data_IF_577288014058
#
_entry.id   IF_577288014058
#
_cell.length_a   1.000
_cell.length_b   1.000
_cell.length_c   1.000
_cell.angle_alpha   90.00
_cell.angle_beta   90.00
_cell.angle_gamma   90.00
#
_symmetry.space_group_name_H-M   'P 1'
#
loop_
_entity.id
_entity.type
_entity.pdbx_description
1 polymer ?
#
# COMPACT_ATOMS: atom_id res chain seq x y z
N UNK A 1 -2.70 3.38 4.48
CA UNK A 1 -3.18 4.00 3.79
C UNK A 1 -4.73 3.82 4.37
N UNK A 2 -5.75 4.80 4.67
CA UNK A 2 -7.54 4.73 4.20
C UNK A 2 -7.84 5.52 3.44
N UNK A 3 -8.45 5.11 2.55
CA UNK A 3 -9.74 5.78 1.46
C UNK A 3 -11.67 6.00 2.70
N UNK A 4 -11.82 7.07 2.55
CA UNK A 4 -13.14 7.40 3.27
C UNK A 4 -13.61 8.02 1.61
N UNK A 5 -15.20 7.22 2.14
CA UNK A 5 -16.09 7.59 0.74
C UNK A 5 -17.35 8.09 1.57
N UNK A 6 -17.43 9.43 1.49
CA UNK A 6 -18.47 9.92 2.15
C UNK A 6 -18.82 11.65 1.89
N UNK A 7 -19.29 11.95 2.87
CA UNK A 7 -19.74 13.65 2.45
C UNK A 7 -19.34 14.60 3.19
N UNK A 8 -18.65 15.60 2.86
CA UNK A 8 -17.87 17.08 3.65
C UNK A 8 -19.34 18.14 4.06
N UNK A 9 -19.37 18.25 5.63
CA UNK A 9 -20.22 19.20 5.76
C UNK A 9 -19.13 20.05 6.35
N UNK A 10 -19.52 21.78 5.82
CA UNK A 10 -19.13 23.16 6.80
C UNK A 10 -20.30 23.74 7.35
N UNK A 11 -19.43 23.87 8.91
CA UNK A 11 -20.36 24.63 9.59
C UNK A 11 -19.23 26.00 10.37
N UNK A 12 -20.37 26.97 11.11
CA UNK A 12 -19.54 27.39 11.82
C UNK A 12 -20.60 27.79 13.14
N UNK A 13 -19.48 28.08 14.28
CA UNK A 13 -20.21 28.62 15.59
C UNK A 13 -19.42 29.67 16.23
N UNK A 14 -20.24 30.29 17.11
CA UNK A 14 -19.47 31.29 18.24
C UNK A 14 -18.94 30.70 19.52
N UNK A 15 -17.55 30.76 19.95
CA UNK A 15 -17.19 29.99 21.42
C UNK A 15 -18.06 30.78 22.41
N UNK A 16 -17.97 31.09 23.64
CA UNK A 16 -18.02 31.58 24.11
C UNK A 16 -17.13 32.73 24.29
N UNK A 17 -16.27 33.05 23.83
CA UNK A 17 -15.05 34.26 23.82
C UNK A 17 -15.76 35.30 22.53
N UNK A 18 -16.77 35.08 22.27
CA UNK A 18 -17.17 35.64 20.52
C UNK A 18 -16.21 35.58 19.32
N UNK A 19 -15.55 34.63 19.14
CA UNK A 19 -14.96 34.12 18.18
C UNK A 19 -15.79 33.13 17.14
N UNK A 20 -15.86 33.49 16.25
CA UNK A 20 -16.54 32.42 14.92
C UNK A 20 -15.71 31.11 14.87
N UNK A 21 -15.67 29.98 14.79
CA UNK A 21 -15.27 29.07 14.71
C UNK A 21 -15.94 28.20 13.02
N UNK A 22 -14.98 28.19 12.34
CA UNK A 22 -15.33 27.12 11.29
C UNK A 22 -14.69 25.71 11.46
N UNK A 23 -15.73 25.08 11.46
CA UNK A 23 -15.88 23.14 11.28
C UNK A 23 -16.32 22.75 9.98
N UNK A 24 -15.23 22.09 9.79
CA UNK A 24 -15.16 21.37 8.65
C UNK A 24 -15.01 19.70 9.08
N UNK A 25 -16.39 18.93 8.95
CA UNK A 25 -16.25 17.45 9.28
C UNK A 25 -16.64 16.40 7.67
N UNK A 26 -16.19 15.71 8.00
CA UNK A 26 -16.24 14.23 7.32
C UNK A 26 -17.27 13.82 7.77
N UNK A 27 -18.39 13.47 6.71
CA UNK A 27 -19.28 12.07 7.25
C UNK A 27 -19.07 10.97 6.41
N UNK A 28 -18.52 9.63 6.74
CA UNK A 28 -18.28 8.75 6.30
C UNK A 28 -19.35 7.47 5.93
N UNK A 29 -19.44 7.30 5.22
CA UNK A 29 -20.15 6.48 4.48
C UNK A 29 -19.42 4.93 4.65
N UNK A 30 -18.70 4.93 3.99
CA UNK A 30 -17.94 3.65 3.76
C UNK A 30 -16.19 4.03 3.73
N UNK A 31 -15.52 3.13 4.27
CA UNK A 31 -14.09 3.21 4.56
C UNK A 31 -13.14 1.78 4.21
N UNK A 32 -11.77 1.94 3.83
CA UNK A 32 -11.31 0.78 3.23
C UNK A 32 -9.37 1.24 3.74
N UNK A 33 -8.93 0.34 4.13
CA UNK A 33 -7.77 0.03 4.43
C UNK A 33 -6.88 -0.10 3.09
N UNK A 34 -6.27 0.55 2.69
CA UNK A 34 -5.35 0.99 1.86
C UNK A 34 -3.97 0.06 2.28
N UNK A 35 -3.54 -1.28 1.88
CA UNK A 35 -2.16 -1.67 1.95
C UNK A 35 -1.11 -1.47 1.22
N UNK A 36 0.23 -1.03 1.33
CA UNK A 36 1.23 -0.85 0.67
C UNK A 36 1.60 -2.49 -0.24
N UNK A 37 1.98 -2.15 -1.33
CA UNK A 37 2.40 -3.38 -1.86
C UNK A 37 3.98 -3.80 -1.19
N UNK A 38 4.02 -4.67 -0.69
CA UNK A 38 5.40 -4.65 -0.28
C UNK A 38 6.26 -5.16 -1.15
N UNK A 39 6.76 -4.78 -2.23
CA UNK A 39 7.97 -5.17 -3.03
C UNK A 39 8.58 -6.50 -2.67
N UNK A 40 8.57 -7.61 -2.00
CA UNK A 40 9.15 -8.46 -1.83
C UNK A 40 9.09 -9.91 -2.55
N UNK A 41 8.39 -9.56 -3.77
CA UNK A 41 8.81 -10.84 -4.52
C UNK A 41 9.51 -10.77 -5.78
N UNK A 42 11.03 -10.64 -6.29
CA UNK A 42 11.70 -11.74 -7.13
C UNK A 42 12.83 -11.32 -6.64
N UNK A 43 13.22 -12.32 -6.21
CA UNK A 43 14.96 -12.61 -6.15
C UNK A 43 14.79 -14.35 -5.85
N UNK A 44 13.76 -14.72 -7.01
CA UNK A 44 13.69 -16.42 -6.48
C UNK A 44 13.54 -16.94 -7.85
N UNK A 45 13.79 -16.00 -9.04
CA UNK A 45 13.92 -16.37 -10.62
C UNK A 45 14.98 -16.90 -11.25
N UNK A 46 16.14 -16.76 -10.74
CA UNK A 46 17.70 -16.95 -11.14
C UNK A 46 18.36 -18.17 -10.98
N UNK A 47 17.39 -19.12 -10.44
CA UNK A 47 18.38 -20.82 -9.94
C UNK A 47 17.94 -21.58 -10.75
N UNK A 48 17.08 -21.45 -12.00
CA UNK A 48 16.34 -22.27 -12.77
C UNK A 48 17.09 -22.41 -14.45
N UNK A 49 17.93 -21.87 -14.44
CA UNK A 49 18.90 -21.58 -15.69
C UNK A 49 20.50 -22.02 -15.60
N UNK A 50 20.40 -23.19 -15.30
CA UNK A 50 21.71 -24.32 -14.88
C UNK A 50 21.64 -25.35 -15.71
N UNK A 51 21.91 -25.91 -16.85
CA UNK A 51 21.68 -27.02 -17.18
C UNK A 51 22.63 -27.81 -16.51
N UNK A 52 22.70 -28.86 -16.35
CA UNK A 52 23.30 -30.18 -15.42
C UNK A 52 24.35 -30.50 -16.60
N UNK A 53 25.36 -30.21 -16.57
CA UNK A 53 26.30 -31.71 -17.32
C UNK A 53 26.64 -32.04 -16.57
N UNK A 54 25.80 -33.24 -16.83
CA UNK A 54 26.55 -34.58 -15.80
C UNK A 54 27.55 -34.87 -15.89
N UNK A 55 28.25 -35.93 -15.39
CA UNK A 55 29.70 -36.56 -15.26
C UNK A 55 30.15 -36.52 -16.73
N UNK A 56 31.18 -36.04 -17.10
CA UNK A 56 32.31 -35.88 -18.71
C UNK A 56 32.61 -37.35 -18.59
N UNK A 57 32.29 -38.21 -19.48
CA UNK A 57 33.18 -39.48 -19.74
C UNK A 57 34.73 -38.90 -20.22
N UNK A 58 35.46 -39.50 -19.46
CA UNK A 58 37.19 -39.54 -19.01
C UNK A 58 37.10 -39.81 -20.72
N UNK A 59 37.54 -38.88 -21.13
CA UNK A 59 37.92 -38.95 -23.02
C UNK A 59 39.63 -39.97 -22.67
N UNK A 60 39.81 -40.61 -23.35
CA UNK A 60 40.66 -41.53 -23.91
C UNK A 60 41.67 -40.42 -24.33
N UNK A 61 43.26 -40.61 -23.93
CA UNK A 61 44.47 -39.82 -23.44
C UNK A 61 44.69 -39.28 -24.90
#
# INVERSE_FOLDING_TARGET
MIAITGRIQTRNYENQQGQRVYVTEVVAESFQILEKRDNTANTSSLADSMPDYGPEPDLPF
#
